data_IF_147232312641
#
_entry.id   IF_147232312641
#
_cell.length_a   1.000
_cell.length_b   1.000
_cell.length_c   1.000
_cell.angle_alpha   90.00
_cell.angle_beta   90.00
_cell.angle_gamma   90.00
#
_symmetry.space_group_name_H-M   'P 1'
#
loop_
_entity.id
_entity.type
_entity.pdbx_description
1 polymer ?
#
# COMPACT_ATOMS: atom_id res chain seq x y z
N UNK A 1 -9.41 5.52 -1.97
CA UNK A 1 -8.60 6.86 -2.39
C UNK A 1 -9.84 8.07 -2.72
N UNK A 2 -9.16 8.98 -2.07
CA UNK A 2 -10.32 10.33 -2.62
C UNK A 2 -9.50 11.32 -3.72
N UNK A 3 -10.39 12.03 -4.37
CA UNK A 3 -10.54 12.79 -5.42
C UNK A 3 -9.55 13.73 -5.00
N UNK A 4 -9.21 14.33 -3.54
CA UNK A 4 -7.95 15.01 -4.04
C UNK A 4 -6.86 14.61 -3.36
N UNK A 5 -6.58 13.08 -3.72
CA UNK A 5 -5.35 12.49 -3.42
C UNK A 5 -5.29 11.41 -4.87
N UNK A 6 -5.96 11.03 -5.76
CA UNK A 6 -5.33 10.09 -6.86
C UNK A 6 -4.41 11.02 -7.50
N UNK A 7 -4.30 12.03 -7.43
CA UNK A 7 -3.36 12.89 -8.99
C UNK A 7 -2.07 12.96 -7.95
N UNK A 8 -1.83 13.16 -6.78
CA UNK A 8 -0.34 12.98 -6.25
C UNK A 8 -0.18 11.39 -6.13
N UNK A 9 -1.36 10.38 -6.17
CA UNK A 9 -0.53 8.55 -6.27
C UNK A 9 0.05 8.89 -7.42
N UNK A 10 -0.60 9.40 -8.43
CA UNK A 10 0.09 8.62 -9.89
C UNK A 10 1.12 9.38 -9.91
N UNK A 11 1.56 10.75 -9.57
CA UNK A 11 2.43 11.61 -9.38
C UNK A 11 3.53 11.04 -8.88
N UNK A 12 3.51 10.24 -7.70
CA UNK A 12 4.62 9.56 -7.14
C UNK A 12 5.07 8.22 -7.87
N UNK A 13 4.06 7.77 -8.35
CA UNK A 13 4.52 6.60 -9.02
C UNK A 13 5.02 6.71 -10.20
N UNK A 14 4.72 7.86 -10.67
CA UNK A 14 5.57 8.26 -12.04
C UNK A 14 7.18 8.58 -11.74
N UNK A 15 7.10 9.41 -10.41
CA UNK A 15 8.47 9.61 -9.88
C UNK A 15 9.45 8.68 -9.66
N UNK A 16 8.67 7.65 -8.83
CA UNK A 16 9.03 6.22 -8.58
C UNK A 16 9.95 5.46 -9.80
N UNK A 17 9.25 5.41 -11.23
CA UNK A 17 9.72 4.83 -11.88
C UNK A 17 8.86 3.69 -12.55
N UNK A 18 7.42 3.49 -11.87
CA UNK A 18 7.14 2.42 -11.72
C UNK A 18 6.09 2.66 -13.47
N UNK A 19 5.60 3.38 -13.75
CA UNK A 19 5.29 3.96 -15.15
C UNK A 19 6.08 5.49 -15.84
N UNK A 20 5.80 5.18 -17.21
CA UNK A 20 5.67 6.14 -17.91
C UNK A 20 4.69 6.88 -19.01
N UNK A 21 4.42 7.80 -19.00
CA UNK A 21 3.54 8.45 -20.10
C UNK A 21 4.11 8.72 -21.48
N UNK A 22 3.78 7.74 -22.66
CA UNK A 22 3.88 7.85 -23.84
C UNK A 22 2.72 7.94 -24.78
N UNK A 23 2.95 8.56 -25.49
CA UNK A 23 1.46 8.92 -26.52
C UNK A 23 0.27 9.11 -25.58
N UNK A 24 0.32 9.83 -24.60
CA UNK A 24 -1.20 9.71 -23.73
C UNK A 24 -1.23 8.78 -22.79
N UNK A 25 -0.80 7.42 -23.18
CA UNK A 25 -1.21 6.38 -22.47
C UNK A 25 0.13 6.03 -20.91
N UNK A 26 -0.32 5.65 -20.37
CA UNK A 26 0.02 5.06 -18.99
C UNK A 26 0.73 3.59 -19.30
N UNK A 27 2.05 4.15 -19.52
CA UNK A 27 2.81 2.29 -19.73
C UNK A 27 3.47 2.08 -18.37
N UNK A 28 3.48 0.71 -17.94
CA UNK A 28 4.15 0.28 -16.96
C UNK A 28 5.69 0.50 -17.34
N UNK A 29 6.28 0.15 -16.74
CA UNK A 29 8.10 -0.08 -16.74
C UNK A 29 8.42 -1.30 -16.84
N UNK A 30 9.74 -2.19 -17.07
CA UNK A 30 9.98 -3.40 -15.96
C UNK A 30 9.97 -3.04 -14.90
N UNK A 31 10.78 -2.09 -14.02
CA UNK A 31 10.75 -1.89 -13.08
C UNK A 31 9.44 -2.13 -11.98
N UNK A 32 8.28 -1.66 -12.71
CA UNK A 32 6.74 -1.27 -12.42
C UNK A 32 6.01 -2.56 -12.32
N UNK A 33 6.72 -3.41 -13.58
CA UNK A 33 6.29 -4.86 -13.47
C UNK A 33 7.11 -6.11 -12.56
N UNK A 34 7.91 -5.97 -12.14
CA UNK A 34 8.72 -6.25 -11.35
C UNK A 34 8.79 -5.96 -9.79
N UNK A 35 8.35 -4.88 -9.33
CA UNK A 35 7.64 -4.56 -7.92
C UNK A 35 6.65 -5.07 -7.69
N UNK A 36 5.23 -5.12 -8.72
CA UNK A 36 4.49 -5.82 -8.60
C UNK A 36 4.49 -7.44 -8.13
N UNK A 37 5.42 -7.94 -9.18
CA UNK A 37 5.45 -9.79 -8.96
C UNK A 37 6.18 -10.10 -8.19
N UNK A 38 6.87 -9.01 -7.27
CA UNK A 38 7.76 -8.98 -6.19
C UNK A 38 6.77 -8.99 -5.05
N UNK A 39 5.46 -8.94 -5.23
CA UNK A 39 4.79 -8.39 -3.97
C UNK A 39 3.82 -9.12 -4.03
N UNK A 40 2.99 -10.07 -2.62
CA UNK A 40 1.78 -10.61 -2.47
C UNK A 40 0.43 -10.06 -2.85
N UNK A 41 -0.09 -11.15 -3.60
CA UNK A 41 -1.54 -10.39 -4.30
C UNK A 41 -2.29 -10.22 -3.14
N UNK A 42 -2.53 -9.88 -2.20
CA UNK A 42 -3.47 -9.33 -1.22
C UNK A 42 -3.05 -7.49 -1.08
N UNK A 43 -1.52 -7.48 -2.01
CA UNK A 43 -0.78 -6.16 -1.81
C UNK A 43 -0.91 -5.36 -2.83
N UNK A 44 -1.44 -6.39 -3.86
CA UNK A 44 -1.69 -5.76 -5.66
C UNK A 44 -3.24 -5.41 -5.71
N UNK A 45 -3.95 -6.46 -5.31
CA UNK A 45 -5.85 -6.24 -5.41
C UNK A 45 -6.15 -5.01 -5.08
N UNK A 46 -6.93 -4.92 -5.28
CA UNK A 46 -8.36 -3.29 -4.96
C UNK A 46 -8.78 -4.21 -3.49
N UNK A 47 -9.01 -4.95 -3.29
CA UNK A 47 -9.90 -5.59 -2.25
C UNK A 47 -9.70 -4.88 -0.97
N UNK A 48 -8.50 -5.36 -0.32
CA UNK A 48 -8.28 -5.17 0.76
C UNK A 48 -8.24 -3.33 0.99
N UNK A 49 -8.14 -2.81 -0.23
CA UNK A 49 -7.99 -1.26 0.09
C UNK A 49 -9.63 -0.57 0.04
N UNK A 50 -10.99 -1.52 -0.30
CA UNK A 50 -11.75 -1.30 -0.96
C UNK A 50 -12.70 -1.55 0.78
N UNK A 51 -12.50 -2.64 1.32
CA UNK A 51 -12.34 -3.14 2.55
C UNK A 51 -12.43 -1.93 3.64
N UNK A 52 -11.29 -1.94 3.74
CA UNK A 52 -10.94 -1.14 4.20
C UNK A 52 -11.28 0.93 4.61
N UNK A 53 -11.81 0.95 3.23
CA UNK A 53 -12.84 2.11 3.21
C UNK A 53 -13.72 1.87 3.80
N UNK A 54 -14.42 0.98 3.34
CA UNK A 54 -15.92 0.40 3.98
C UNK A 54 -15.71 0.45 5.18
N UNK A 55 -14.87 -0.20 6.03
CA UNK A 55 -14.63 -0.13 7.90
C UNK A 55 -14.65 1.50 8.19
N UNK A 56 -13.33 3.14 7.24
CA UNK A 56 -13.51 4.15 7.62
C UNK A 56 -14.92 4.99 7.81
N UNK A 57 -16.14 3.83 7.15
CA UNK A 57 -17.14 4.89 6.52
C UNK A 57 -18.14 4.29 7.82
N UNK A 58 -17.58 3.03 8.43
CA UNK A 58 -18.70 2.59 9.44
C UNK A 58 -18.30 3.64 10.96
N UNK A 59 -16.72 3.63 10.47
CA UNK A 59 -16.46 4.47 12.11
C UNK A 59 -17.00 5.90 11.81
N UNK A 60 -17.27 6.38 10.31
CA UNK A 60 -17.73 7.82 10.30
C UNK A 60 -19.33 8.01 10.74
N UNK A 61 -19.74 6.66 10.55
CA UNK A 61 -21.70 6.36 10.97
C UNK A 61 -21.22 5.93 12.64
N UNK A 62 -20.71 6.04 13.58
CA UNK A 62 -20.44 5.32 14.74
C UNK A 62 -20.82 3.87 14.58
N UNK A 63 -20.32 3.13 13.74
CA UNK A 63 -20.75 1.81 13.71
C UNK A 63 -19.71 1.13 14.24
N UNK A 64 -18.44 1.29 13.98
CA UNK A 64 -17.57 0.73 14.54
C UNK A 64 -16.33 1.83 14.77
N UNK A 65 -15.72 1.34 16.25
CA UNK A 65 -14.72 2.22 16.75
C UNK A 65 -13.24 2.01 16.12
N UNK A 66 -12.55 3.41 16.35
CA UNK A 66 -11.59 3.64 15.68
C UNK A 66 -10.29 2.30 16.36
N UNK A 67 -10.72 2.16 17.88
CA UNK A 67 -9.52 0.84 18.98
C UNK A 67 -9.97 -0.76 17.74
N UNK A 68 -10.67 -0.90 17.61
CA UNK A 68 -11.59 -2.36 16.87
C UNK A 68 -10.95 -2.46 15.13
N UNK A 69 -11.18 -1.47 14.58
CA UNK A 69 -10.15 -1.36 13.74
C UNK A 69 -7.99 -0.97 13.11
N UNK A 70 -7.79 -0.56 14.10
CA UNK A 70 -6.37 -0.48 14.70
C UNK A 70 -6.55 -1.81 15.22
N UNK A 71 -6.89 -2.80 15.92
CA UNK A 71 -6.43 -4.21 16.26
C UNK A 71 -6.73 -5.02 15.38
N UNK A 72 -7.70 -4.41 13.97
CA UNK A 72 -7.42 -6.04 13.34
C UNK A 72 -6.27 -5.82 12.08
N UNK A 73 -6.33 -4.19 12.05
CA UNK A 73 -4.90 -3.77 10.77
C UNK A 73 -3.75 -4.53 11.78
N UNK A 74 -3.24 -4.06 12.39
CA UNK A 74 -2.32 -4.83 13.59
C UNK A 74 -1.96 -5.90 13.51
N UNK A 75 -3.31 -6.98 13.76
CA UNK A 75 -2.95 -8.10 13.38
C UNK A 75 -2.60 -8.54 12.11
N UNK A 76 -3.49 -7.83 11.18
CA UNK A 76 -3.13 -8.14 9.70
C UNK A 76 -1.55 -8.26 9.20
N UNK A 77 -1.20 -6.60 9.34
CA UNK A 77 -0.10 -6.21 9.25
C UNK A 77 0.97 -7.30 9.87
N UNK A 78 1.00 -7.64 10.95
CA UNK A 78 1.91 -8.69 11.49
C UNK A 78 1.80 -9.96 10.54
N UNK A 79 0.66 -10.53 10.57
CA UNK A 79 0.50 -11.96 10.01
C UNK A 79 1.93 -11.68 8.21
N UNK A 80 1.02 -10.84 7.92
CA UNK A 80 1.79 -10.07 6.53
C UNK A 80 3.60 -10.11 6.83
N UNK A 81 4.35 -9.54 7.51
CA UNK A 81 5.78 -9.69 7.83
C UNK A 81 5.92 -10.85 8.37
N UNK A 82 5.03 -11.75 9.01
CA UNK A 82 5.88 -13.14 9.39
C UNK A 82 5.83 -13.67 7.81
N UNK A 83 4.57 -13.19 7.02
CA UNK A 83 4.84 -14.70 5.84
C UNK A 83 5.58 -13.70 4.78
N UNK A 84 6.10 -12.81 5.06
CA UNK A 84 7.27 -12.34 3.76
C UNK A 84 8.12 -13.28 3.33
N UNK A 85 8.45 -13.54 1.72
CA UNK A 85 9.35 -14.08 1.16
C UNK A 85 10.45 -13.83 0.96
N UNK A 86 11.63 -13.53 1.60
CA UNK A 86 12.56 -12.50 1.25
C UNK A 86 13.55 -13.13 -0.10
N UNK A 87 13.11 -14.35 -0.44
CA UNK A 87 13.98 -14.92 -1.56
C UNK A 87 14.30 -14.46 -2.23
N UNK A 88 13.72 -13.28 -2.82
CA UNK A 88 13.87 -13.08 -4.32
C UNK A 88 14.26 -11.44 -4.72
N UNK A 89 14.60 -10.97 -3.59
CA UNK A 89 14.63 -9.37 -3.51
C UNK A 89 15.79 -9.32 -3.59
N UNK A 90 16.71 -8.95 -4.61
CA UNK A 90 18.19 -8.47 -4.79
C UNK A 90 17.86 -6.52 -5.26
N UNK A 91 17.84 -6.15 -4.18
CA UNK A 91 17.32 -4.56 -4.64
C UNK A 91 18.97 -4.36 -3.72
N UNK A 92 19.79 -3.54 -3.54
CA UNK A 92 20.95 -2.75 -2.96
C UNK A 92 20.41 -1.72 -2.60
N UNK A 93 19.10 -1.22 -1.79
CA UNK A 93 18.28 -0.21 -1.13
C UNK A 93 18.55 -0.97 0.54
N UNK A 94 19.69 0.03 1.11
CA UNK A 94 19.72 -0.55 2.26
C UNK A 94 18.30 -0.06 3.48
N UNK A 95 18.50 -1.10 3.88
CA UNK A 95 17.40 -0.98 5.03
C UNK A 95 17.20 0.03 5.52
N UNK A 96 16.49 1.22 5.61
CA UNK A 96 15.99 2.38 6.81
C UNK A 96 14.91 1.67 7.46
N UNK A 97 15.32 0.98 8.51
CA UNK A 97 14.39 0.73 9.24
C UNK A 97 14.53 1.94 10.38
N UNK A 98 14.05 3.34 9.78
CA UNK A 98 13.52 3.93 11.17
C UNK A 98 12.04 3.83 12.08
N UNK A 99 12.72 4.01 12.90
CA UNK A 99 11.78 3.50 13.91
C UNK A 99 10.39 3.83 14.18
N UNK A 100 9.37 3.24 13.40
CA UNK A 100 7.90 3.61 13.14
C UNK A 100 7.40 4.32 14.93
N UNK A 101 7.70 5.58 14.91
CA UNK A 101 7.69 6.30 16.47
C UNK A 101 6.33 6.97 16.25
N UNK A 102 5.48 5.92 15.45
CA UNK A 102 3.68 6.99 15.24
C UNK A 102 3.23 6.97 16.44
N UNK A 103 3.38 8.07 17.21
CA UNK A 103 2.52 8.36 18.36
C UNK A 103 0.97 8.68 17.52
N UNK A 104 0.16 8.26 17.01
CA UNK A 104 -1.25 8.17 16.56
C UNK A 104 -2.34 8.78 17.97
N UNK A 105 -2.53 10.10 17.62
CA UNK A 105 -3.84 10.89 18.27
C UNK A 105 -4.58 10.46 19.63
#
# INVERSE_FOLDING_TARGET
GTPATRGAVLAKLQERGFYAVEKKKLIPTALGLEFIAALPAIATTPDMTALWHEQQQMIEAGELTVDAFLDELESFIADQVQNIDLGNVQGDGKPILDSLNAQCP
#
